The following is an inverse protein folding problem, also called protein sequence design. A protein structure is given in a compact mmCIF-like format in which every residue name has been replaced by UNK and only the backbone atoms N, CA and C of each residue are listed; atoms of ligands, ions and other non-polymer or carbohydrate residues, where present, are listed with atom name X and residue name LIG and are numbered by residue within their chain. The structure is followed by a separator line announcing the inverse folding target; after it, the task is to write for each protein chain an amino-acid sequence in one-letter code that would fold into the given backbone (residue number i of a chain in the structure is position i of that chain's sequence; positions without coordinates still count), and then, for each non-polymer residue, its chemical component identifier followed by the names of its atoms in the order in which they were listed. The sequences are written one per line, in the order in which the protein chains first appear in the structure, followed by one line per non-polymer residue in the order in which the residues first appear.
data_IF_740525882363
#
_entry.id   IF_740525882363
#
_cell.length_a   1.000
_cell.length_b   1.000
_cell.length_c   1.000
_cell.angle_alpha   90.00
_cell.angle_beta   90.00
_cell.angle_gamma   90.00
#
_symmetry.space_group_name_H-M   'P 1'
#
loop_
_entity.id
_entity.type
_entity.pdbx_description
1 polymer ?
#
# COMPACT_ATOMS: atom_id res chain seq x y z
N UNK A 1 61.81 53.61 20.10
CA UNK A 1 61.45 53.61 18.76
C UNK A 1 61.94 51.96 18.67
N UNK A 2 61.25 51.07 19.00
CA UNK A 2 59.82 50.21 18.59
C UNK A 2 60.83 49.65 17.10
N UNK A 3 60.53 47.98 17.26
CA UNK A 3 60.99 46.73 16.38
C UNK A 3 62.30 46.09 17.25
N UNK A 4 62.42 45.96 18.06
CA UNK A 4 63.46 44.69 18.28
C UNK A 4 62.90 43.30 19.28
N UNK A 5 61.16 43.19 19.64
CA UNK A 5 60.61 42.44 20.95
C UNK A 5 59.52 41.47 20.23
N UNK A 6 59.05 41.76 18.92
CA UNK A 6 58.55 40.87 18.25
C UNK A 6 59.04 39.86 17.63
N UNK A 7 60.77 39.41 17.53
CA UNK A 7 61.77 38.51 16.86
C UNK A 7 61.31 37.13 18.05
N UNK A 8 61.18 37.56 19.58
CA UNK A 8 61.19 36.75 20.50
C UNK A 8 59.67 36.09 20.84
N UNK A 9 58.78 36.70 19.99
CA UNK A 9 57.50 36.42 20.45
C UNK A 9 57.09 35.16 19.55
N UNK A 10 57.93 35.02 18.65
CA UNK A 10 57.28 33.78 17.62
C UNK A 10 57.88 32.29 17.92
N UNK A 11 59.16 32.23 18.25
CA UNK A 11 59.63 31.10 18.35
C UNK A 11 59.53 30.55 20.04
N UNK A 12 58.46 30.83 20.91
CA UNK A 12 58.10 30.32 22.47
C UNK A 12 56.80 29.91 22.08
N UNK A 13 56.11 30.01 20.72
CA UNK A 13 54.66 29.42 20.26
C UNK A 13 54.59 28.24 19.48
N UNK A 14 55.72 27.97 19.54
CA UNK A 14 55.62 26.56 18.24
C UNK A 14 55.97 25.15 19.53
N UNK A 15 56.27 25.03 20.97
CA UNK A 15 56.42 24.16 21.65
C UNK A 15 55.13 23.85 22.43
N UNK A 16 53.90 24.11 22.25
CA UNK A 16 52.65 22.88 22.84
C UNK A 16 52.22 22.82 21.68
N UNK A 17 52.17 21.16 21.29
CA UNK A 17 51.25 20.62 20.81
C UNK A 17 51.14 19.99 19.46
N UNK A 18 52.75 19.29 19.27
CA UNK A 18 52.71 18.27 17.91
C UNK A 18 52.40 16.69 19.60
N UNK A 19 51.54 17.03 19.39
CA UNK A 19 50.85 15.30 20.42
C UNK A 19 50.43 14.44 18.97
N UNK A 20 51.97 13.94 18.45
CA UNK A 20 51.60 13.19 17.40
C UNK A 20 51.24 11.75 18.28
N UNK A 21 49.60 11.99 17.49
CA UNK A 21 48.57 11.00 17.90
C UNK A 21 49.32 9.53 16.97
N UNK A 22 50.66 8.85 17.52
CA UNK A 22 50.82 7.57 17.16
C UNK A 22 49.79 6.29 17.49
N UNK A 23 48.76 6.70 16.93
CA UNK A 23 47.84 5.46 17.16
C UNK A 23 48.54 4.46 16.04
N UNK A 24 48.50 3.26 17.27
CA UNK A 24 49.26 1.89 16.34
C UNK A 24 47.88 1.39 15.51
N UNK A 25 48.29 0.70 14.74
CA UNK A 25 47.48 0.11 13.74
C UNK A 25 46.66 -0.83 14.83
N UNK A 26 46.62 -1.42 15.84
CA UNK A 26 45.81 -1.88 16.47
C UNK A 26 44.67 -1.07 16.91
N UNK A 27 44.85 -0.16 17.03
CA UNK A 27 44.12 0.53 17.59
C UNK A 27 43.02 1.24 16.33
N UNK A 28 43.65 1.49 15.54
CA UNK A 28 43.02 1.55 14.07
C UNK A 28 41.82 0.56 13.57
N UNK A 29 42.31 -0.67 13.54
CA UNK A 29 42.01 -1.83 13.50
C UNK A 29 40.55 -2.17 14.42
N UNK A 30 40.85 -2.01 16.02
CA UNK A 30 39.86 -1.66 16.55
C UNK A 30 38.69 -0.64 16.33
N UNK A 31 39.13 0.25 16.29
CA UNK A 31 37.81 1.54 15.82
C UNK A 31 37.38 0.83 14.92
N UNK A 32 37.70 0.54 13.20
CA UNK A 32 37.36 0.47 12.27
C UNK A 32 36.24 -0.88 12.66
N UNK A 33 36.92 -1.91 13.19
CA UNK A 33 35.88 -3.18 13.40
C UNK A 33 34.50 -2.74 14.22
N UNK A 34 34.78 -1.85 15.49
CA UNK A 34 33.92 -1.42 16.34
C UNK A 34 32.93 -0.63 15.49
N UNK A 35 33.08 0.40 14.28
CA UNK A 35 32.32 1.21 13.41
C UNK A 35 31.38 0.16 12.44
N UNK A 36 32.18 -1.46 11.91
CA UNK A 36 31.56 -1.78 11.06
C UNK A 36 30.65 -2.91 11.83
N UNK A 37 30.77 -3.35 13.49
CA UNK A 37 29.60 -3.97 14.39
C UNK A 37 28.34 -3.05 14.59
N UNK A 38 29.10 -1.39 14.76
CA UNK A 38 27.98 -0.55 15.01
C UNK A 38 26.78 -0.34 13.86
N UNK A 39 27.55 -0.52 12.92
CA UNK A 39 26.93 -0.29 11.26
C UNK A 39 26.18 -1.64 10.68
N UNK A 40 26.81 -2.31 11.36
CA UNK A 40 25.68 -3.58 11.07
C UNK A 40 24.27 -4.09 12.10
N UNK A 41 24.79 -3.71 13.18
CA UNK A 41 23.76 -3.62 14.50
C UNK A 41 22.71 -2.60 13.91
N UNK A 42 23.00 -1.53 13.62
CA UNK A 42 21.81 -0.20 13.29
C UNK A 42 21.07 -0.72 12.08
N UNK A 43 21.91 -1.53 10.82
CA UNK A 43 21.29 -1.86 9.82
C UNK A 43 19.99 -2.99 9.99
N UNK A 44 20.53 -3.80 10.98
CA UNK A 44 19.59 -4.88 11.38
C UNK A 44 18.58 -4.32 12.05
N UNK A 45 18.62 -3.71 13.54
CA UNK A 45 17.42 -2.63 13.82
C UNK A 45 16.64 -2.35 12.84
N UNK A 46 17.20 -1.18 11.33
CA UNK A 46 16.47 -0.62 10.46
C UNK A 46 15.54 -1.82 9.45
N UNK A 47 16.32 -3.11 9.38
CA UNK A 47 15.80 -3.86 9.14
C UNK A 47 14.56 -4.50 9.56
N UNK A 48 14.67 -4.93 11.27
CA UNK A 48 13.50 -5.78 11.88
C UNK A 48 12.71 -4.59 12.12
N UNK A 49 12.70 -3.29 11.98
CA UNK A 49 11.34 -2.33 12.02
C UNK A 49 10.52 -2.00 10.83
N UNK A 50 11.37 -2.22 9.49
CA UNK A 50 10.53 -2.37 8.41
C UNK A 50 10.31 -3.20 8.00
N UNK A 51 10.64 -5.00 8.46
CA UNK A 51 9.86 -5.83 8.72
C UNK A 51 8.52 -6.41 9.52
N UNK A 52 8.54 -5.35 10.65
CA UNK A 52 7.57 -4.96 11.60
C UNK A 52 6.21 -3.94 10.15
N UNK A 53 6.79 -3.12 10.14
CA UNK A 53 6.16 -2.18 10.11
C UNK A 53 5.03 -3.11 8.15
N UNK A 54 5.77 -4.05 7.71
CA UNK A 54 5.21 -4.40 6.51
C UNK A 54 4.50 -5.22 7.34
N UNK A 55 4.50 -6.68 8.26
CA UNK A 55 3.76 -7.36 8.55
C UNK A 55 2.65 -6.97 9.17
N UNK A 56 2.77 -5.46 10.05
CA UNK A 56 1.37 -4.87 10.48
C UNK A 56 0.34 -4.99 9.28
N UNK A 57 1.07 -3.86 8.47
CA UNK A 57 0.19 -3.25 6.83
C UNK A 57 -0.78 -4.77 6.67
N UNK A 58 0.18 -5.85 6.22
CA UNK A 58 -0.59 -7.13 5.77
C UNK A 58 -1.67 -7.40 7.16
N UNK A 59 -1.30 -7.51 7.96
CA UNK A 59 -2.33 -7.77 9.22
C UNK A 59 -3.30 -7.07 9.00
N UNK A 60 -3.70 -5.76 8.51
CA UNK A 60 -4.33 -5.30 8.46
C UNK A 60 -4.97 -4.79 7.23
N UNK A 61 -4.50 -5.72 6.16
CA UNK A 61 -4.89 -5.05 5.00
C UNK A 61 -5.83 -6.50 4.68
N UNK A 62 -5.42 -7.73 5.33
CA UNK A 62 -5.86 -9.17 5.28
C UNK A 62 -7.43 -9.37 6.12
N UNK A 63 -7.62 -8.26 6.92
CA UNK A 63 -8.33 -8.66 7.84
C UNK A 63 -9.60 -7.93 7.83
N UNK A 64 -9.97 -7.76 5.85
CA UNK A 64 -11.25 -7.27 5.63
C UNK A 64 -12.15 -8.40 5.96
N UNK A 65 -13.26 -8.33 6.62
CA UNK A 65 -14.22 -9.52 6.87
C UNK A 65 -14.93 -10.36 5.59
N UNK A 66 -14.23 -11.14 4.84
CA UNK A 66 -14.12 -12.18 4.17
C UNK A 66 -15.86 -12.55 4.96
N UNK A 67 -16.84 -12.26 4.69
CA UNK A 67 -18.23 -12.57 4.99
C UNK A 67 -18.95 -13.46 4.15
N UNK A 68 -19.31 -14.45 5.72
CA UNK A 68 -19.60 -15.55 4.78
C UNK A 68 -20.44 -15.77 3.92
N UNK A 69 -20.57 -16.37 2.28
CA UNK A 69 -21.37 -16.59 1.26
C UNK A 69 -22.53 -17.31 1.76
N UNK A 70 -23.57 -16.51 1.97
CA UNK A 70 -25.21 -16.69 2.11
C UNK A 70 -25.70 -17.51 0.74
N UNK A 71 -26.29 -17.97 0.90
CA UNK A 71 -27.34 -18.60 -0.34
C UNK A 71 -28.55 -17.64 -0.68
N UNK A 72 -28.29 -17.17 -1.88
CA UNK A 72 -29.71 -16.53 -1.65
C UNK A 72 -30.83 -16.67 -1.88
N UNK A 73 -31.71 -16.03 -0.66
CA UNK A 73 -33.08 -16.09 -0.64
C UNK A 73 -34.32 -15.48 -0.47
N UNK A 74 -35.11 -15.55 -1.75
CA UNK A 74 -36.49 -14.95 -2.08
C UNK A 74 -37.04 -14.61 -1.25
N UNK A 75 -37.10 -13.69 -0.48
CA UNK A 75 -37.79 -13.31 0.49
C UNK A 75 -39.59 -13.22 -0.39
N UNK A 76 -40.57 -13.58 -0.41
CA UNK A 76 -41.60 -14.00 -1.23
C UNK A 76 -42.30 -12.48 -0.68
N UNK A 77 -42.11 -11.79 0.22
CA UNK A 77 -43.09 -10.55 0.80
C UNK A 77 -42.26 -8.88 0.60
N UNK A 78 -41.25 -8.94 -0.46
CA UNK A 78 -40.65 -7.74 -0.89
C UNK A 78 -41.26 -7.37 -2.59
N UNK A 79 -42.13 -6.45 -2.25
CA UNK A 79 -42.44 -5.94 -3.61
C UNK A 79 -41.89 -5.09 -4.36
N UNK A 80 -41.22 -4.85 -4.98
CA UNK A 80 -40.39 -4.11 -5.93
C UNK A 80 -41.72 -3.42 -7.63
N UNK A 81 -41.94 -2.18 -7.18
CA UNK A 81 -42.39 -1.87 -8.43
C UNK A 81 -41.61 -1.52 -9.75
N UNK A 82 -40.04 -1.03 -9.63
CA UNK A 82 -39.64 -0.32 -10.75
C UNK A 82 -39.43 -1.73 -12.12
N UNK A 83 -39.06 -1.31 -13.13
CA UNK A 83 -38.88 -1.93 -14.27
C UNK A 83 -37.40 -2.50 -14.20
N UNK A 84 -37.02 -3.39 -14.88
CA UNK A 84 -36.16 -4.14 -14.98
C UNK A 84 -35.08 -3.07 -16.19
N UNK A 85 -35.86 -1.97 -16.72
CA UNK A 85 -35.32 -2.12 -18.37
C UNK A 85 -33.83 -0.96 -17.95
N UNK A 86 -33.62 0.06 -16.95
CA UNK A 86 -32.39 0.00 -16.61
C UNK A 86 -31.29 -0.68 -16.85
N UNK A 87 -31.37 -1.89 -15.86
CA UNK A 87 -30.60 -2.96 -15.78
C UNK A 87 -30.03 -3.82 -17.47
N UNK A 88 -31.18 -3.56 -18.01
CA UNK A 88 -31.43 -4.25 -19.78
C UNK A 88 -30.64 -3.19 -20.30
N UNK A 89 -30.70 -1.91 -20.43
CA UNK A 89 -29.93 -0.59 -21.12
C UNK A 89 -28.82 -0.73 -20.89
N UNK A 90 -27.93 -1.46 -19.71
CA UNK A 90 -26.55 -1.03 -19.65
C UNK A 90 -25.79 -1.66 -20.97
N UNK A 91 -24.87 -0.95 -21.07
CA UNK A 91 -23.88 -1.57 -22.34
C UNK A 91 -23.03 -2.80 -21.77
N UNK A 92 -22.41 -3.92 -23.07
CA UNK A 92 -21.81 -4.59 -22.37
C UNK A 92 -20.83 -4.39 -22.15
N UNK A 93 -19.76 -5.28 -21.14
CA UNK A 93 -18.11 -4.99 -20.94
C UNK A 93 -17.65 -6.77 -21.37
N UNK A 94 -16.40 -5.82 -22.32
CA UNK A 94 -15.68 -7.16 -22.57
C UNK A 94 -13.95 -7.21 -22.03
N UNK A 95 -14.03 -6.03 -21.15
CA UNK A 95 -12.92 -6.13 -19.90
C UNK A 95 -11.98 -5.08 -20.15
N UNK A 96 -12.04 -4.40 -21.52
CA UNK A 96 -10.75 -3.22 -22.00
C UNK A 96 -10.74 -2.33 -20.72
N UNK A 97 -9.49 -2.13 -20.08
CA UNK A 97 -9.87 -0.38 -19.22
C UNK A 97 -9.97 0.29 -19.53
N UNK A 98 -10.11 0.77 -21.08
CA UNK A 98 -10.92 1.90 -21.20
C UNK A 98 -11.90 2.42 -21.00
N UNK A 99 -12.97 1.42 -20.58
CA UNK A 99 -14.34 1.40 -20.43
C UNK A 99 -14.71 1.08 -19.60
N UNK A 100 -14.14 0.66 -18.51
CA UNK A 100 -14.07 -0.28 -17.21
C UNK A 100 -15.06 1.37 -16.33
N UNK A 101 -14.17 2.21 -16.15
CA UNK A 101 -14.86 3.41 -15.38
C UNK A 101 -15.75 3.57 -15.71
N UNK A 102 -16.41 4.40 -16.89
CA UNK A 102 -17.53 4.43 -17.18
C UNK A 102 -18.45 3.52 -17.46
N UNK A 103 -18.48 2.27 -17.93
CA UNK A 103 -19.08 0.82 -17.63
C UNK A 103 -19.38 0.25 -15.89
N UNK A 104 -18.56 0.18 -14.98
CA UNK A 104 -18.55 0.81 -13.88
C UNK A 104 -19.80 1.80 -13.04
N UNK A 105 -19.67 2.58 -13.87
CA UNK A 105 -20.28 3.73 -12.81
C UNK A 105 -21.64 3.61 -13.29
N UNK A 106 -22.16 3.27 -14.75
CA UNK A 106 -23.46 2.98 -15.35
C UNK A 106 -24.05 1.56 -15.13
N UNK A 107 -23.16 0.35 -14.39
CA UNK A 107 -24.09 -0.35 -13.51
C UNK A 107 -23.94 -0.29 -11.73
N UNK A 108 -22.91 0.49 -11.32
CA UNK A 108 -23.20 0.93 -10.07
C UNK A 108 -24.62 1.73 -10.17
N UNK A 109 -25.07 2.49 -10.62
CA UNK A 109 -26.34 3.15 -10.83
C UNK A 109 -27.46 3.06 -11.37
N UNK A 110 -27.07 1.29 -12.05
CA UNK A 110 -28.49 0.72 -12.39
C UNK A 110 -28.41 -0.58 -11.07
N UNK A 111 -27.72 -0.74 -10.60
CA UNK A 111 -27.83 -1.71 -9.36
C UNK A 111 -28.38 -0.74 -7.76
N UNK A 112 -28.08 -0.10 -7.87
CA UNK A 112 -28.34 1.35 -7.00
C UNK A 112 -29.96 1.36 -6.80
N UNK A 113 -30.43 1.30 -8.24
CA UNK A 113 -32.17 1.22 -8.10
C UNK A 113 -32.85 0.07 -7.02
N UNK A 114 -32.47 -0.81 -7.21
CA UNK A 114 -32.52 -1.75 -6.92
C UNK A 114 -31.93 -2.75 -5.24
N UNK A 115 -31.12 -2.15 -5.25
CA UNK A 115 -30.21 -2.16 -4.00
C UNK A 115 -31.45 -1.99 -2.34
N UNK A 116 -32.33 -1.40 -2.81
CA UNK A 116 -33.22 -1.00 -1.42
C UNK A 116 -34.21 -1.82 -1.32
N UNK A 117 -34.20 -3.03 -2.77
CA UNK A 117 -35.37 -4.48 -2.59
C UNK A 117 -34.58 -5.69 -2.48
N UNK A 118 -33.45 -6.08 -1.75
CA UNK A 118 -32.74 -7.02 -1.25
C UNK A 118 -34.13 -7.96 -1.26
N UNK A 119 -33.40 -9.40 -1.62
CA UNK A 119 -34.99 -10.21 -0.98
C UNK A 119 -36.08 -10.33 -2.45
N UNK A 120 -35.83 -9.28 -3.06
CA UNK A 120 -37.01 -9.40 -4.03
C UNK A 120 -36.70 -10.24 -5.28
N UNK A 121 -37.69 -10.35 -5.83
CA UNK A 121 -37.18 -11.46 -7.35
C UNK A 121 -37.24 -10.52 -8.14
N UNK A 122 -37.37 -9.64 -8.18
CA UNK A 122 -37.04 -8.48 -9.45
C UNK A 122 -35.64 -7.79 -9.08
N UNK A 123 -35.42 -8.07 -7.72
CA UNK A 123 -33.42 -7.20 -7.15
C UNK A 123 -32.31 -8.63 -7.70
N UNK A 124 -32.80 -9.54 -7.41
CA UNK A 124 -32.15 -10.72 -8.33
C UNK A 124 -31.87 -11.03 -9.53
N UNK A 125 -33.16 -10.58 -10.18
CA UNK A 125 -32.77 -10.48 -12.01
C UNK A 125 -32.60 -9.42 -12.26
N UNK A 126 -32.87 -8.07 -12.22
CA UNK A 126 -31.61 -6.67 -11.93
C UNK A 126 -30.42 -7.42 -11.81
N UNK A 127 -29.46 -7.90 -10.74
CA UNK A 127 -28.40 -8.66 -10.31
C UNK A 127 -27.80 -9.51 -11.58
N UNK A 128 -28.30 -10.85 -12.09
CA UNK A 128 -28.39 -11.66 -12.61
C UNK A 128 -28.07 -10.90 -14.43
N UNK A 129 -29.10 -9.55 -14.37
CA UNK A 129 -29.05 -8.82 -15.84
C UNK A 129 -27.82 -8.13 -15.68
N UNK A 130 -27.43 -7.47 -14.94
CA UNK A 130 -25.72 -6.84 -14.80
C UNK A 130 -25.20 -7.70 -15.14
N UNK A 131 -24.86 -8.79 -14.55
CA UNK A 131 -23.82 -9.92 -14.30
C UNK A 131 -23.87 -10.61 -15.87
N UNK A 132 -24.68 -10.71 -16.50
CA UNK A 132 -24.64 -11.22 -17.95
C UNK A 132 -24.60 -10.08 -19.05
N UNK A 133 -24.59 -8.98 -18.20
CA UNK A 133 -23.43 -7.63 -19.25
C UNK A 133 -22.04 -7.72 -19.89
N UNK A 134 -20.98 -8.20 -18.45
CA UNK A 134 -20.08 -8.71 -18.34
C UNK A 134 -19.80 -9.66 -19.45
N UNK A 135 -18.85 -9.63 -20.51
CA UNK A 135 -18.38 -10.64 -21.64
C UNK A 135 -17.25 -11.11 -21.83
N UNK A 136 -17.23 -12.27 -22.85
CA UNK A 136 -15.52 -12.36 -23.11
C UNK A 136 -14.53 -12.42 -22.28
N UNK A 137 -13.32 -12.37 -22.04
CA UNK A 137 -12.60 -12.36 -21.34
C UNK A 137 -12.58 -12.00 -19.69
N UNK A 138 -13.21 -11.40 -19.52
CA UNK A 138 -13.76 -10.58 -18.27
C UNK A 138 -14.69 -11.74 -17.61
N UNK A 139 -15.62 -12.11 -18.16
CA UNK A 139 -16.86 -13.16 -17.75
C UNK A 139 -16.17 -14.29 -17.16
N UNK A 140 -14.98 -14.97 -18.40
CA UNK A 140 -14.36 -15.85 -17.49
C UNK A 140 -13.21 -15.73 -16.44
N UNK A 141 -12.59 -14.48 -16.37
CA UNK A 141 -12.44 -14.29 -14.77
C UNK A 141 -13.17 -14.39 -13.82
N UNK A 142 -14.53 -13.80 -13.57
CA UNK A 142 -15.79 -13.86 -13.05
C UNK A 142 -15.81 -15.13 -12.36
N UNK A 143 -15.75 -16.51 -13.55
CA UNK A 143 -16.38 -17.54 -13.71
C UNK A 143 -15.02 -18.10 -13.12
N UNK A 144 -14.34 -17.95 -12.45
CA UNK A 144 -12.71 -18.90 -12.28
C UNK A 144 -12.87 -18.99 -10.85
N UNK A 145 -13.58 -18.54 -9.99
CA UNK A 145 -13.79 -18.81 -8.45
C UNK A 145 -14.92 -19.82 -8.18
#
# INVERSE_FOLDING_TARGET
MCDLELANLFDTLVLEGESEVSMNANELTAIVTAAMSAALKSQKEDFDAKLEQITKKFATTLSENVEPFEEVRIVGNVPCDETLDLAKSLPEFDGKQEHYVSWRQAAHTAYKLYERYEGSAKHYQAVAIIRNKIRGPADNVLASF
#
